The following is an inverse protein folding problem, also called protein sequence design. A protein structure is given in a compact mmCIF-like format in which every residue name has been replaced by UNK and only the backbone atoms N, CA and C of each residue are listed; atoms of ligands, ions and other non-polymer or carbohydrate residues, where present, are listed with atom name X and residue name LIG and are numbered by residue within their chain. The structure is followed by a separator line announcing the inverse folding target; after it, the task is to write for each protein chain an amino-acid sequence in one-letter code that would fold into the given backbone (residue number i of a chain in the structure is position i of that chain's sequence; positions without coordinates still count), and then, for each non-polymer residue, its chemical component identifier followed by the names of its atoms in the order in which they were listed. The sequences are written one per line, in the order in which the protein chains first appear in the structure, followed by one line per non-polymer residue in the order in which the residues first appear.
data_IF_581853735285
#
_entry.id   IF_581853735285
#
_cell.length_a   1.000
_cell.length_b   1.000
_cell.length_c   1.000
_cell.angle_alpha   90.00
_cell.angle_beta   90.00
_cell.angle_gamma   90.00
#
_symmetry.space_group_name_H-M   'P 1'
#
loop_
_entity.id
_entity.type
_entity.pdbx_description
1 polymer ?
#
# COMPACT_ATOMS: atom_id res chain seq x y z
N UNK A 1 -4.34 15.51 -11.56
CA UNK A 1 -5.17 14.50 -11.95
C UNK A 1 -5.09 13.04 -10.83
N UNK A 2 -3.81 12.57 -10.92
CA UNK A 2 -3.51 11.23 -10.44
C UNK A 2 -3.68 11.16 -9.03
N UNK A 3 -3.53 12.40 -8.44
CA UNK A 3 -3.62 12.77 -6.75
C UNK A 3 -4.81 12.38 -6.27
N UNK A 4 -5.89 13.02 -7.42
CA UNK A 4 -7.13 12.91 -6.66
C UNK A 4 -7.45 11.46 -6.94
N UNK A 5 -7.05 10.87 -8.27
CA UNK A 5 -7.61 9.08 -8.09
C UNK A 5 -6.90 8.28 -6.66
N UNK A 6 -5.41 9.17 -6.59
CA UNK A 6 -5.40 8.06 -5.09
C UNK A 6 -5.84 8.35 -3.99
N UNK A 7 -6.83 9.61 -3.88
CA UNK A 7 -7.59 9.98 -2.84
C UNK A 7 -8.80 9.13 -3.04
N UNK A 8 -9.33 9.46 -4.22
CA UNK A 8 -10.89 8.70 -4.24
C UNK A 8 -10.51 6.84 -3.78
N UNK A 9 -9.30 6.80 -4.57
CA UNK A 9 -9.39 4.81 -4.27
C UNK A 9 -9.12 4.32 -2.57
N UNK A 10 -7.98 5.11 -2.21
CA UNK A 10 -7.74 5.02 -0.73
C UNK A 10 -9.11 5.38 0.45
N UNK A 11 -10.04 5.98 0.07
CA UNK A 11 -11.08 6.37 0.78
C UNK A 11 -12.03 5.16 0.55
N UNK A 12 -12.23 4.29 -0.75
CA UNK A 12 -13.15 3.39 -0.98
C UNK A 12 -12.42 1.87 -0.52
N UNK A 13 -10.99 2.20 0.15
CA UNK A 13 -10.24 1.16 0.09
C UNK A 13 -10.52 1.16 1.90
N UNK A 14 -10.12 2.45 2.31
CA UNK A 14 -10.44 2.16 3.84
C UNK A 14 -11.86 1.98 4.35
N UNK A 15 -12.88 2.50 3.66
CA UNK A 15 -14.28 2.04 3.97
C UNK A 15 -14.72 0.48 4.02
N UNK A 16 -13.66 -0.01 3.12
CA UNK A 16 -14.42 -1.79 2.65
C UNK A 16 -13.66 -2.23 3.73
N UNK A 17 -12.27 -2.11 4.04
CA UNK A 17 -11.68 -2.44 5.33
C UNK A 17 -11.41 -2.53 6.52
N UNK A 18 -12.30 -1.60 6.75
CA UNK A 18 -12.76 -0.93 8.00
C UNK A 18 -13.58 -1.91 8.72
N UNK A 19 -14.79 -2.67 7.32
CA UNK A 19 -15.41 -3.71 7.99
C UNK A 19 -15.30 -5.22 7.92
N UNK A 20 -13.60 -5.45 7.82
CA UNK A 20 -12.98 -6.93 8.08
C UNK A 20 -13.25 -6.63 9.36
N UNK A 21 -14.01 -8.39 9.83
CA UNK A 21 -13.40 -9.48 10.49
C UNK A 21 -11.86 -9.77 10.75
N UNK A 22 -11.48 -10.05 12.20
CA UNK A 22 -10.57 -10.95 12.13
C UNK A 22 -10.39 -11.86 11.41
N UNK A 23 -11.11 -12.28 10.82
CA UNK A 23 -11.54 -13.96 9.92
C UNK A 23 -11.10 -13.32 8.43
N UNK A 24 -11.81 -12.03 7.80
CA UNK A 24 -11.44 -12.10 6.71
C UNK A 24 -10.06 -10.90 6.79
N UNK A 25 -9.75 -11.01 7.17
CA UNK A 25 -8.28 -10.64 7.40
C UNK A 25 -6.87 -11.74 7.30
N UNK A 26 -7.01 -13.18 7.55
CA UNK A 26 -6.96 -14.10 7.20
C UNK A 26 -7.07 -14.95 5.73
N UNK A 27 -7.90 -14.22 5.03
CA UNK A 27 -8.17 -15.07 3.68
C UNK A 27 -6.95 -14.49 3.15
N UNK A 28 -7.04 -15.30 2.05
CA UNK A 28 -5.64 -15.20 1.08
C UNK A 28 -6.08 -15.43 -0.10
N UNK A 29 -4.95 -14.60 -1.15
CA UNK A 29 -4.76 -14.54 -2.46
C UNK A 29 -3.66 -15.54 -2.69
N UNK A 30 -3.92 -16.08 -3.86
CA UNK A 30 -2.38 -16.28 -5.03
C UNK A 30 -2.09 -15.94 -5.45
N UNK A 31 -0.36 -15.54 -5.52
CA UNK A 31 0.29 -14.72 -6.37
C UNK A 31 0.98 -15.39 -7.06
N UNK A 32 1.04 -15.53 -8.55
CA UNK A 32 0.81 -16.41 -9.05
C UNK A 32 2.56 -16.31 -9.58
N UNK A 33 3.19 -15.39 -9.72
CA UNK A 33 4.12 -14.89 -9.79
C UNK A 33 5.65 -15.60 -8.96
N UNK A 34 5.24 -15.21 -7.26
CA UNK A 34 5.75 -15.88 -6.31
C UNK A 34 5.33 -16.79 -5.64
N UNK A 35 4.86 -17.53 -6.40
CA UNK A 35 4.46 -19.25 -6.18
C UNK A 35 3.85 -19.02 -4.94
N UNK A 36 3.25 -18.31 -3.75
CA UNK A 36 3.12 -17.98 -2.74
C UNK A 36 1.27 -17.46 -2.56
N UNK A 37 1.00 -17.76 -1.32
CA UNK A 37 -0.25 -17.13 -0.84
C UNK A 37 -0.08 -16.02 0.19
N UNK A 38 -0.60 -15.05 0.34
CA UNK A 38 -0.70 -13.61 0.61
C UNK A 38 -1.77 -13.89 1.71
N UNK A 39 -1.72 -13.80 2.95
CA UNK A 39 -3.21 -12.92 3.78
C UNK A 39 -3.73 -11.74 3.64
N UNK A 40 -4.78 -10.83 3.53
CA UNK A 40 -5.12 -9.86 3.09
C UNK A 40 -4.28 -9.01 4.27
N UNK A 41 -4.10 -9.06 5.62
CA UNK A 41 -3.79 -8.87 6.61
C UNK A 41 -2.22 -8.24 6.10
N UNK A 42 -1.20 -8.99 5.61
CA UNK A 42 -0.04 -9.12 5.32
C UNK A 42 -0.61 -8.03 3.96
N UNK A 43 -0.98 -7.83 3.18
CA UNK A 43 -1.22 -7.00 1.68
C UNK A 43 -1.38 -5.48 2.22
N UNK A 44 -2.11 -5.32 2.97
CA UNK A 44 -2.68 -4.53 3.50
C UNK A 44 -1.27 -3.86 4.38
N UNK A 45 -1.14 -4.16 4.87
CA UNK A 45 0.55 -4.15 5.79
C UNK A 45 1.70 -3.65 4.46
N UNK A 46 1.42 -4.44 3.51
CA UNK A 46 2.51 -4.59 2.72
C UNK A 46 2.19 -3.11 1.97
N UNK A 47 0.97 -2.46 1.44
CA UNK A 47 0.71 -1.34 0.94
C UNK A 47 0.98 -0.51 1.82
N UNK A 48 0.57 -0.18 3.04
CA UNK A 48 0.94 0.79 3.93
C UNK A 48 2.53 1.01 4.24
N UNK A 49 3.02 0.08 3.99
CA UNK A 49 4.70 -0.13 3.84
C UNK A 49 4.68 1.04 2.62
N UNK A 50 4.27 0.41 1.25
CA UNK A 50 4.62 0.79 -0.09
C UNK A 50 4.33 2.36 -0.14
N UNK A 51 3.53 3.28 0.05
CA UNK A 51 3.11 4.11 0.32
C UNK A 51 4.11 5.36 1.25
N UNK A 52 4.88 4.47 2.17
CA UNK A 52 5.41 5.19 3.17
C UNK A 52 6.65 5.76 2.78
N UNK A 53 7.23 4.28 2.17
CA UNK A 53 8.12 4.03 1.26
C UNK A 53 8.65 4.95 -0.21
N UNK A 54 7.56 5.22 -0.69
CA UNK A 54 7.50 6.13 -1.94
C UNK A 54 7.45 7.69 -1.45
N UNK A 55 6.50 7.78 -0.30
CA UNK A 55 6.95 9.26 0.23
C UNK A 55 8.18 10.01 0.33
N UNK A 56 8.86 8.57 0.95
CA UNK A 56 10.23 8.67 1.68
C UNK A 56 11.52 9.45 0.36
N UNK A 57 11.35 8.23 -0.51
CA UNK A 57 11.59 8.93 -1.72
C UNK A 57 11.53 10.09 -2.34
N UNK A 58 10.42 10.30 -2.50
CA UNK A 58 9.88 12.30 -2.46
C UNK A 58 11.21 13.00 -1.78
N UNK A 59 10.24 13.01 -0.58
CA UNK A 59 10.82 13.54 0.67
C UNK A 59 12.52 14.01 0.15
N UNK A 60 13.24 12.19 0.19
CA UNK A 60 14.16 12.81 0.14
C UNK A 60 14.94 13.27 -1.40
N UNK A 61 14.19 12.97 -2.48
CA UNK A 61 14.26 13.60 -3.90
C UNK A 61 14.39 15.28 -4.05
N UNK A 62 13.35 15.83 -2.66
CA UNK A 62 13.38 17.22 -2.75
C UNK A 62 14.26 17.72 -1.84
N UNK A 63 14.47 17.26 -0.84
CA UNK A 63 15.57 17.65 0.43
C UNK A 63 16.71 17.29 -0.45
N UNK A 64 17.60 16.93 -1.25
CA UNK A 64 19.03 16.48 -1.73
C UNK A 64 18.45 17.35 -2.94
N UNK A 65 17.87 17.39 -4.07
CA UNK A 65 17.59 18.49 -5.39
C UNK A 65 18.59 17.77 -6.52
N UNK A 66 18.63 16.34 -6.21
CA UNK A 66 19.25 15.34 -6.81
C UNK A 66 20.80 15.27 -6.93
N UNK A 67 21.22 15.91 -5.39
CA UNK A 67 22.53 16.05 -5.17
C UNK A 67 22.42 14.55 -4.25
N UNK A 68 22.71 13.55 -4.47
CA UNK A 68 23.21 12.60 -3.46
C UNK A 68 24.93 12.67 -3.26
N UNK A 69 25.69 13.39 -2.26
CA UNK A 69 26.59 12.91 -2.22
C UNK A 69 27.56 12.26 -0.78
#
# INVERSE_FOLDING_TARGET
QSLILLEGLHHRWIKLIDNFTEDDLKKTFYHPERQQKYTLKTAIGMYAWHSNHHLAHIEQAIKFQGKFE
#
